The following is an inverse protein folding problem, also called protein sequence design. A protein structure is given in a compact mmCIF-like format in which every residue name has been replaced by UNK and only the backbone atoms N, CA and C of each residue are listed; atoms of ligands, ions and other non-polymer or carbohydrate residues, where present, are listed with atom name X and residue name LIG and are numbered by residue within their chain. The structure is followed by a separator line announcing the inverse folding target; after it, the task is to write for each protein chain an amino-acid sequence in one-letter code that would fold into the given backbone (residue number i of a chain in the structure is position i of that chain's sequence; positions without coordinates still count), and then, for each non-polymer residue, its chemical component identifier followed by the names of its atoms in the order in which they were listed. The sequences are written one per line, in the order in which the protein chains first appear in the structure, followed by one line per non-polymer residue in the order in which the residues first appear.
data_IF_222907588209
#
_entry.id   IF_222907588209
#
_cell.length_a   1.000
_cell.length_b   1.000
_cell.length_c   1.000
_cell.angle_alpha   90.00
_cell.angle_beta   90.00
_cell.angle_gamma   90.00
#
_symmetry.space_group_name_H-M   'P 1'
#
loop_
_entity.id
_entity.type
_entity.pdbx_description
1 polymer ?
#
# COMPACT_ATOMS: atom_id res chain seq x y z
N UNK A 1 -18.65 5.15 42.58
CA UNK A 1 -17.85 3.91 42.46
C UNK A 1 -17.30 3.76 40.88
N UNK A 2 -15.67 4.02 40.39
CA UNK A 2 -15.20 4.04 39.46
C UNK A 2 -15.34 3.89 37.81
N UNK A 3 -15.39 4.82 37.05
CA UNK A 3 -14.67 4.66 35.73
C UNK A 3 -14.13 3.40 35.62
N UNK A 4 -14.08 3.42 33.80
CA UNK A 4 -13.08 2.97 32.93
C UNK A 4 -13.63 3.96 31.91
N UNK A 5 -12.62 4.91 31.71
CA UNK A 5 -12.22 5.35 29.92
C UNK A 5 -12.07 4.22 29.09
N UNK A 6 -12.63 4.08 28.18
CA UNK A 6 -12.19 3.24 27.22
C UNK A 6 -11.51 4.80 25.67
N UNK A 7 -10.66 5.45 25.91
CA UNK A 7 -10.02 6.22 24.61
C UNK A 7 -9.53 4.81 23.75
N UNK A 8 -10.02 4.87 22.94
CA UNK A 8 -10.04 4.44 21.46
C UNK A 8 -8.90 5.52 21.05
N UNK A 9 -7.67 5.38 21.04
CA UNK A 9 -6.74 6.12 20.67
C UNK A 9 -6.60 6.55 19.20
N UNK A 10 -7.03 7.60 18.97
CA UNK A 10 -7.01 8.51 17.83
C UNK A 10 -5.93 8.28 17.00
N UNK A 11 -5.12 7.41 17.27
CA UNK A 11 -3.93 7.41 16.17
C UNK A 11 -3.93 7.11 15.03
N UNK A 12 -3.98 8.74 14.15
CA UNK A 12 -3.07 8.69 12.72
C UNK A 12 -4.40 7.32 11.53
N UNK A 13 -5.55 7.23 11.76
CA UNK A 13 -6.35 6.77 10.67
C UNK A 13 -6.10 8.05 9.80
N UNK A 14 -5.19 8.05 8.89
CA UNK A 14 -5.12 8.92 7.25
C UNK A 14 -7.05 8.41 6.38
N UNK A 15 -7.56 9.30 6.37
CA UNK A 15 -8.89 8.97 5.62
C UNK A 15 -8.79 8.00 5.01
N UNK A 16 -9.75 7.04 4.74
CA UNK A 16 -9.61 6.00 3.78
C UNK A 16 -9.31 6.17 2.38
N UNK A 17 -9.69 7.21 2.12
CA UNK A 17 -9.68 7.70 0.64
C UNK A 17 -8.14 8.25 0.30
N UNK A 18 -7.48 8.61 1.34
CA UNK A 18 -5.84 8.85 1.39
C UNK A 18 -5.00 7.59 1.65
N UNK A 19 -5.14 6.84 1.86
CA UNK A 19 -4.93 5.53 2.24
C UNK A 19 -4.48 4.56 0.74
N UNK A 20 -6.08 4.86 0.35
CA UNK A 20 -6.02 4.15 -0.80
C UNK A 20 -5.64 5.08 -1.81
N UNK A 21 -5.51 6.21 -2.11
CA UNK A 21 -4.78 6.64 -2.95
C UNK A 21 -3.01 6.80 -2.70
N UNK A 22 -2.31 6.25 -1.44
CA UNK A 22 -1.52 6.32 -1.10
C UNK A 22 -0.68 4.95 -1.55
N UNK A 23 -1.64 3.70 -1.46
CA UNK A 23 -1.29 2.76 -1.68
C UNK A 23 -1.09 2.39 -3.41
N UNK A 24 -2.15 3.42 -4.20
CA UNK A 24 -1.95 3.75 -5.50
C UNK A 24 -0.63 3.91 -5.68
N UNK A 25 -0.47 5.31 -5.49
CA UNK A 25 0.52 5.70 -6.05
C UNK A 25 1.97 4.34 -5.78
N UNK A 26 2.03 3.92 -4.71
CA UNK A 26 3.19 2.87 -4.68
C UNK A 26 2.93 1.66 -5.55
N UNK A 27 1.96 1.62 -5.92
CA UNK A 27 1.97 0.61 -7.17
C UNK A 27 2.21 1.45 -8.15
N UNK A 28 2.26 2.67 -8.41
CA UNK A 28 2.46 3.42 -10.13
C UNK A 28 4.15 3.46 -9.43
N UNK A 29 4.78 3.58 -9.11
CA UNK A 29 6.37 3.35 -8.53
C UNK A 29 6.60 2.39 -8.85
N UNK A 30 6.00 0.83 -8.55
CA UNK A 30 6.46 -0.50 -8.94
C UNK A 30 6.13 -0.54 -10.36
N UNK A 31 5.37 -0.20 -10.84
CA UNK A 31 5.16 -0.47 -12.08
C UNK A 31 5.87 0.52 -13.41
N UNK A 32 6.64 1.23 -12.52
CA UNK A 32 7.88 2.57 -13.22
C UNK A 32 8.64 1.46 -13.56
N UNK A 33 8.89 0.85 -12.38
CA UNK A 33 10.17 0.26 -12.26
C UNK A 33 10.99 -0.77 -12.78
N UNK A 34 9.87 -1.82 -12.93
CA UNK A 34 9.24 -2.91 -13.43
C UNK A 34 8.48 -3.06 -14.25
N UNK A 35 7.91 -4.76 -15.04
CA UNK A 35 7.34 -4.86 -15.79
C UNK A 35 5.78 -5.15 -15.35
N UNK A 36 4.85 -5.53 -15.66
CA UNK A 36 3.35 -5.61 -15.14
C UNK A 36 3.55 -7.28 -14.06
N UNK A 37 4.62 -8.03 -14.82
CA UNK A 37 4.36 -9.21 -14.07
C UNK A 37 5.38 -9.47 -12.90
N UNK A 38 6.22 -8.30 -12.98
CA UNK A 38 7.29 -8.42 -11.87
C UNK A 38 6.72 -9.18 -10.44
N UNK A 39 7.46 -9.89 -9.83
CA UNK A 39 7.36 -10.73 -8.28
C UNK A 39 7.71 -9.45 -7.33
N UNK A 40 6.85 -8.67 -7.06
CA UNK A 40 7.20 -8.16 -5.73
C UNK A 40 7.54 -8.79 -4.17
N UNK A 41 8.81 -8.24 -3.92
CA UNK A 41 8.61 -9.01 -2.38
C UNK A 41 8.02 -8.07 -1.26
N UNK A 42 7.95 -8.51 -0.03
CA UNK A 42 7.61 -7.15 0.67
C UNK A 42 8.57 -5.95 0.78
N UNK A 43 9.92 -6.31 0.73
CA UNK A 43 10.72 -5.25 0.77
C UNK A 43 10.52 -4.40 -0.25
N UNK A 44 10.24 -4.86 -1.47
CA UNK A 44 10.01 -4.07 -2.67
C UNK A 44 9.26 -3.04 -2.52
N UNK A 45 7.91 -3.55 -2.35
CA UNK A 45 6.91 -2.42 -2.14
C UNK A 45 6.79 -1.86 -0.87
N UNK A 46 7.80 -2.10 -0.13
CA UNK A 46 7.75 -1.66 1.39
C UNK A 46 8.79 -0.39 1.14
N UNK A 47 9.94 -0.42 0.15
CA UNK A 47 10.36 0.51 -0.48
C UNK A 47 9.84 1.68 -1.21
N UNK A 48 9.21 1.03 -2.30
CA UNK A 48 8.00 1.78 -2.99
C UNK A 48 7.24 3.05 -2.08
N UNK A 49 6.89 2.17 -1.49
CA UNK A 49 6.21 3.21 -0.25
C UNK A 49 6.73 4.33 0.67
N UNK A 50 7.76 4.07 1.16
CA UNK A 50 8.88 4.78 1.66
C UNK A 50 9.39 5.83 0.74
N UNK A 51 9.49 5.90 -0.54
CA UNK A 51 9.69 6.76 -1.49
C UNK A 51 8.80 7.51 -1.87
N UNK A 52 7.23 7.02 -1.83
CA UNK A 52 6.11 8.13 -1.44
C UNK A 52 6.13 9.37 -0.79
N UNK A 53 6.37 8.02 0.48
CA UNK A 53 5.79 8.74 2.23
C UNK A 53 6.48 10.29 1.97
N UNK A 54 7.61 11.00 1.81
CA UNK A 54 7.86 12.12 1.87
C UNK A 54 8.14 12.82 3.12
N UNK A 55 8.44 12.24 4.49
CA UNK A 55 8.44 12.94 5.56
C UNK A 55 7.46 12.29 6.21
N UNK A 56 6.57 11.58 6.36
CA UNK A 56 5.94 10.64 6.81
C UNK A 56 6.47 9.25 7.21
N UNK A 57 6.40 8.69 8.79
CA UNK A 57 7.16 7.63 8.97
C UNK A 57 6.99 6.33 8.47
N UNK A 58 8.73 6.48 8.13
CA UNK A 58 9.16 5.34 7.13
C UNK A 58 8.34 3.73 8.20
N UNK A 59 7.80 3.03 7.05
CA UNK A 59 7.36 1.63 7.33
C UNK A 59 8.73 0.99 7.30
N UNK A 60 8.38 -0.04 8.97
CA UNK A 60 9.24 -1.11 9.06
C UNK A 60 8.45 -2.59 8.04
N UNK A 61 9.31 -3.94 7.18
CA UNK A 61 8.39 -4.79 6.78
C UNK A 61 7.60 -5.52 7.21
N UNK A 62 7.95 -5.24 8.79
CA UNK A 62 6.44 -5.89 9.54
C UNK A 62 5.40 -4.52 9.58
N UNK A 63 5.39 -3.76 9.51
CA UNK A 63 4.48 -3.01 9.98
C UNK A 63 3.62 -3.19 8.28
N UNK A 64 4.31 -3.07 7.48
CA UNK A 64 3.99 -3.14 6.07
C UNK A 64 2.84 -4.42 5.94
N UNK A 65 3.67 -5.47 6.41
CA UNK A 65 2.83 -7.04 6.27
C UNK A 65 1.38 -6.80 7.33
N UNK A 66 1.62 -6.37 8.02
CA UNK A 66 0.30 -6.37 9.00
C UNK A 66 -0.79 -5.25 8.54
N UNK A 67 -0.28 -4.06 7.87
CA UNK A 67 -1.03 -2.86 7.70
C UNK A 67 -1.68 -2.71 6.54
N UNK A 68 -0.52 -2.93 5.76
CA UNK A 68 -0.16 -2.73 4.40
C UNK A 68 -1.23 -4.11 3.29
N UNK A 69 -0.39 -4.99 3.45
CA UNK A 69 -0.75 -6.44 2.76
C UNK A 69 -2.36 -6.69 2.69
N UNK A 70 -2.58 -6.47 4.11
CA UNK A 70 -4.45 -6.97 4.06
C UNK A 70 -5.27 -6.39 3.48
N UNK A 71 -4.64 -4.72 3.39
CA UNK A 71 -5.27 -3.71 2.22
C UNK A 71 -5.45 -4.03 1.15
N UNK A 72 -4.14 -4.35 0.24
CA UNK A 72 -4.18 -4.64 -1.13
C UNK A 72 -4.31 -5.85 -1.21
N UNK A 73 -4.54 -7.24 -0.60
CA UNK A 73 -5.07 -8.21 -0.69
C UNK A 73 -6.85 -7.68 -0.75
N UNK A 74 -7.44 -7.71 -0.08
CA UNK A 74 -8.73 -6.83 0.19
C UNK A 74 -9.17 -6.28 -0.78
N UNK A 75 -8.53 -4.71 -1.32
CA UNK A 75 -8.79 -4.81 -2.51
C UNK A 75 -8.26 -5.20 -3.68
N UNK A 76 -7.99 -6.43 -3.74
CA UNK A 76 -7.70 -7.17 -5.10
C UNK A 76 -6.60 -6.58 -5.73
N UNK A 77 -5.68 -5.72 -5.45
CA UNK A 77 -4.56 -4.91 -6.36
C UNK A 77 -3.31 -5.74 -6.41
N UNK A 78 -3.03 -6.67 -5.28
CA UNK A 78 -1.96 -7.95 -5.50
C UNK A 78 -2.59 -9.31 -5.37
N UNK A 79 -1.58 -10.89 -5.74
CA UNK A 79 -2.09 -11.50 -5.43
C UNK A 79 -0.75 -12.17 -4.68
N UNK A 80 -0.92 -12.55 -3.61
CA UNK A 80 0.06 -13.25 -2.88
C UNK A 80 0.43 -14.88 -3.72
N UNK A 81 1.73 -14.76 -3.77
CA UNK A 81 2.05 -16.01 -4.65
C UNK A 81 2.47 -17.07 -3.47
N UNK A 82 2.74 -18.54 -3.55
CA UNK A 82 3.04 -19.32 -2.88
C UNK A 82 4.69 -19.23 -1.93
N UNK A 83 5.12 -18.32 -2.77
CA UNK A 83 6.66 -18.11 -2.69
C UNK A 83 6.64 -17.11 -1.77
N UNK A 84 5.21 -16.41 -1.50
CA UNK A 84 5.25 -15.01 -0.50
C UNK A 84 5.52 -13.95 -1.16
N UNK A 85 5.83 -14.09 -2.72
CA UNK A 85 5.65 -12.38 -3.47
C UNK A 85 4.23 -12.11 -3.50
N UNK A 86 4.69 -11.39 -4.06
CA UNK A 86 3.35 -10.51 -4.70
C UNK A 86 3.25 -10.06 -6.14
N UNK A 87 2.28 -10.55 -7.09
CA UNK A 87 2.09 -10.01 -8.36
C UNK A 87 0.91 -9.17 -8.53
N UNK A 88 0.95 -7.70 -9.14
CA UNK A 88 -0.03 -6.85 -9.75
C UNK A 88 -1.27 -7.58 -10.22
N UNK A 89 -2.41 -7.67 -9.43
CA UNK A 89 -3.52 -7.47 -10.67
C UNK A 89 -3.54 -6.93 -11.51
N UNK A 90 -4.87 -7.39 -12.72
CA UNK A 90 -5.56 -6.46 -13.41
C UNK A 90 -6.00 -5.34 -12.75
N UNK A 91 -6.78 -5.47 -12.06
CA UNK A 91 -7.54 -4.58 -11.01
C UNK A 91 -6.18 -3.50 -10.48
N UNK A 92 -5.46 -3.73 -9.84
CA UNK A 92 -4.35 -3.13 -9.25
C UNK A 92 -3.72 -2.28 -10.39
N UNK A 93 -3.16 -3.03 -11.32
CA UNK A 93 -2.05 -2.44 -12.61
C UNK A 93 -3.20 -1.29 -13.46
N UNK A 94 -4.58 -1.37 -13.48
CA UNK A 94 -5.76 -0.47 -14.48
C UNK A 94 -5.64 0.60 -13.50
N UNK A 95 -5.97 0.55 -12.11
CA UNK A 95 -6.07 1.94 -11.09
C UNK A 95 -4.82 2.29 -11.32
N UNK A 96 -3.20 1.87 -11.12
CA UNK A 96 -2.36 2.42 -10.93
C UNK A 96 -1.66 3.05 -12.64
N UNK A 97 -2.55 2.72 -13.70
CA UNK A 97 -2.62 3.53 -14.84
C UNK A 97 -3.68 4.27 -15.11
N UNK A 98 -4.38 4.57 -14.34
CA UNK A 98 -5.68 5.52 -14.84
C UNK A 98 -4.99 6.77 -13.64
N UNK A 99 -4.20 6.64 -12.45
CA UNK A 99 -3.93 7.30 -12.19
C UNK A 99 -3.15 8.72 -12.35
N UNK A 100 -1.73 7.49 -13.31
CA UNK A 100 -1.20 8.06 -14.13
C UNK A 100 -1.77 8.88 -15.12
N UNK A 101 -2.67 8.56 -15.94
CA UNK A 101 -3.09 9.52 -16.99
C UNK A 101 -4.16 10.34 -16.51
N UNK A 102 -4.71 10.41 -15.17
CA UNK A 102 -5.10 11.60 -15.04
C UNK A 102 -4.35 12.98 -14.68
N UNK A 103 -2.98 12.85 -14.62
CA UNK A 103 -2.06 13.90 -14.73
C UNK A 103 -2.39 14.58 -13.05
N UNK A 104 -2.89 13.27 -12.00
CA UNK A 104 -2.84 13.95 -10.36
C UNK A 104 -1.56 14.29 -9.89
N UNK A 105 -0.25 14.11 -10.46
CA UNK A 105 0.75 14.90 -10.18
C UNK A 105 1.42 15.83 -10.53
#
# INVERSE_FOLDING_TARGET
MLTAIMTLDSNEMGDPLEVEAEMMRMLDICLREHDDNHRFTSAELVRARNVQGGGRRAYTEDQYENEVVPKLLRLEYVVRQPDNSFILSEIGMAHAKLLRQAGTF
#
